data_IF_598656733144
#
_entry.id   IF_598656733144
#
_cell.length_a   1.000
_cell.length_b   1.000
_cell.length_c   1.000
_cell.angle_alpha   90.00
_cell.angle_beta   90.00
_cell.angle_gamma   90.00
#
_symmetry.space_group_name_H-M   'P 1'
#
loop_
_entity.id
_entity.type
_entity.pdbx_description
1 polymer ?
#
# COMPACT_ATOMS: atom_id res chain seq x y z
N UNK A 1 -14.10 -50.38 9.79
CA UNK A 1 -12.56 -50.31 9.70
C UNK A 1 -11.89 -49.72 8.67
N UNK A 2 -11.73 -51.38 8.33
CA UNK A 2 -10.93 -51.84 7.17
C UNK A 2 -11.18 -51.00 5.68
N UNK A 3 -12.38 -50.69 5.60
CA UNK A 3 -13.04 -49.88 4.40
C UNK A 3 -12.07 -48.57 4.48
N UNK A 4 -12.62 -47.75 5.80
CA UNK A 4 -11.82 -46.61 5.85
C UNK A 4 -10.50 -46.22 5.45
N UNK A 5 -9.58 -47.61 6.17
CA UNK A 5 -8.17 -47.49 5.77
C UNK A 5 -7.51 -47.47 4.33
N UNK A 6 -8.56 -48.72 3.82
CA UNK A 6 -8.54 -49.09 2.39
C UNK A 6 -8.60 -47.72 1.63
N UNK A 7 -9.73 -47.08 1.46
CA UNK A 7 -10.14 -45.52 0.82
C UNK A 7 -8.62 -44.53 0.84
N UNK A 8 -8.60 -44.57 2.05
CA UNK A 8 -7.67 -43.92 2.89
C UNK A 8 -6.14 -43.70 2.26
N UNK A 9 -5.72 -45.04 2.06
CA UNK A 9 -4.42 -45.72 1.14
C UNK A 9 -4.53 -45.57 -0.34
N UNK A 10 -5.80 -45.56 -0.97
CA UNK A 10 -5.70 -45.48 -1.88
C UNK A 10 -6.15 -43.96 -2.30
N UNK A 11 -6.11 -43.11 -1.35
CA UNK A 11 -6.00 -41.26 -1.60
C UNK A 11 -4.27 -41.47 -1.92
N UNK A 12 -3.80 -41.50 -0.56
CA UNK A 12 -2.37 -41.70 -0.43
C UNK A 12 -1.50 -42.35 -1.74
N UNK A 13 -1.73 -43.11 -2.29
CA UNK A 13 -0.70 -43.77 -3.65
C UNK A 13 -0.87 -42.88 -4.31
N UNK A 14 -2.77 -42.63 -4.78
CA UNK A 14 -2.78 -41.19 -5.86
C UNK A 14 -2.33 -40.16 -5.98
N UNK A 15 -2.45 -39.82 -4.50
CA UNK A 15 -1.07 -38.33 -4.34
C UNK A 15 -0.32 -38.66 -4.67
N UNK A 16 0.53 -39.48 -4.02
CA UNK A 16 1.81 -39.62 -4.04
C UNK A 16 2.22 -39.62 -5.67
N UNK A 17 1.65 -40.48 -6.48
CA UNK A 17 1.58 -40.49 -8.09
C UNK A 17 1.46 -39.49 -8.97
N UNK A 18 0.51 -39.19 -8.55
CA UNK A 18 0.07 -37.31 -8.83
C UNK A 18 0.96 -36.81 -8.70
N UNK A 19 1.48 -36.47 -7.46
CA UNK A 19 2.25 -35.23 -7.20
C UNK A 19 3.47 -34.84 -8.43
N UNK A 20 3.99 -35.75 -9.02
CA UNK A 20 5.60 -35.46 -9.88
C UNK A 20 4.78 -34.83 -10.92
N UNK A 21 3.58 -35.38 -11.84
CA UNK A 21 3.32 -34.72 -12.60
C UNK A 21 1.99 -33.22 -12.30
N UNK A 22 1.89 -33.33 -11.38
CA UNK A 22 1.21 -32.08 -10.81
C UNK A 22 2.71 -30.92 -10.84
N UNK A 23 3.75 -31.02 -10.06
CA UNK A 23 4.74 -30.29 -9.88
C UNK A 23 5.42 -29.61 -11.18
N UNK A 24 5.28 -31.22 -12.26
CA UNK A 24 5.75 -30.95 -13.60
C UNK A 24 4.93 -29.63 -14.07
N UNK A 25 3.81 -29.67 -14.61
CA UNK A 25 2.81 -29.37 -15.33
C UNK A 25 2.58 -27.52 -14.51
N UNK A 26 2.71 -27.55 -13.19
CA UNK A 26 2.48 -26.57 -12.25
C UNK A 26 3.94 -25.69 -12.57
N UNK A 27 4.83 -26.57 -13.02
CA UNK A 27 6.49 -25.97 -12.96
C UNK A 27 6.71 -24.97 -14.94
N UNK A 28 6.08 -26.11 -15.75
CA UNK A 28 5.75 -25.49 -16.67
C UNK A 28 5.14 -24.33 -16.88
N UNK A 29 3.57 -24.05 -16.62
CA UNK A 29 2.88 -22.79 -15.94
C UNK A 29 3.46 -22.03 -15.72
N UNK A 30 4.30 -21.80 -14.73
CA UNK A 30 4.92 -21.05 -14.04
C UNK A 30 5.97 -20.41 -15.00
N UNK A 31 6.85 -21.10 -16.05
CA UNK A 31 7.91 -20.49 -16.61
C UNK A 31 6.67 -19.68 -17.88
N UNK A 32 5.61 -20.02 -18.19
CA UNK A 32 5.16 -20.00 -19.47
C UNK A 32 4.18 -18.34 -18.90
N UNK A 33 4.18 -17.99 -17.23
CA UNK A 33 3.48 -17.13 -16.95
C UNK A 33 2.14 -17.11 -16.45
N UNK A 34 1.49 -18.35 -16.79
CA UNK A 34 0.25 -18.67 -16.87
C UNK A 34 -0.52 -18.95 -15.18
N UNK A 35 0.62 -19.29 -14.21
CA UNK A 35 -0.02 -19.42 -13.32
C UNK A 35 1.33 -18.22 -12.07
N UNK A 36 0.51 -18.08 -11.09
CA UNK A 36 1.62 -17.30 -10.21
C UNK A 36 2.72 -18.18 -9.41
N UNK A 37 4.06 -17.69 -9.19
CA UNK A 37 4.45 -18.54 -7.91
C UNK A 37 3.92 -18.71 -6.75
N UNK A 38 4.11 -19.16 -5.74
CA UNK A 38 3.66 -19.80 -4.06
C UNK A 38 4.02 -18.24 -3.74
N UNK A 39 3.18 -17.69 -2.60
CA UNK A 39 3.68 -16.62 -2.07
C UNK A 39 4.82 -17.05 -1.17
N UNK A 40 5.34 -16.39 -1.11
CA UNK A 40 6.89 -16.42 0.30
C UNK A 40 6.38 -15.63 1.62
N UNK A 41 5.24 -16.34 2.14
CA UNK A 41 5.24 -16.47 3.44
C UNK A 41 5.63 -16.88 4.49
N UNK A 42 5.60 -16.95 5.64
CA UNK A 42 5.81 -17.44 7.17
C UNK A 42 5.13 -18.71 6.56
N UNK A 43 5.26 -20.21 7.46
CA UNK A 43 4.71 -21.67 7.47
C UNK A 43 2.81 -21.30 6.97
N UNK A 44 2.57 -20.21 8.81
CA UNK A 44 1.36 -20.70 8.64
C UNK A 44 0.09 -19.13 7.98
N UNK A 45 1.03 -18.43 6.98
CA UNK A 45 0.37 -17.98 5.92
C UNK A 45 0.09 -18.50 4.81
N UNK A 46 1.14 -19.64 4.64
CA UNK A 46 1.14 -20.55 3.32
C UNK A 46 0.18 -21.50 3.68
N UNK A 47 -0.23 -21.99 5.22
CA UNK A 47 -1.06 -22.69 5.34
C UNK A 47 -2.55 -22.86 4.91
N UNK A 48 -2.52 -21.21 4.98
CA UNK A 48 -4.04 -20.04 5.09
C UNK A 48 -4.29 -20.67 3.59
N UNK A 49 -3.75 -19.84 2.58
CA UNK A 49 -3.48 -19.56 1.44
C UNK A 49 -3.42 -21.05 0.49
N UNK A 50 -3.15 -22.10 1.22
CA UNK A 50 -3.12 -23.96 0.57
C UNK A 50 -4.31 -23.91 0.92
N UNK A 51 -5.03 -24.04 2.25
CA UNK A 51 -6.27 -23.99 2.49
C UNK A 51 -7.31 -23.55 1.40
N UNK A 52 -7.23 -21.83 1.35
CA UNK A 52 -7.96 -21.72 0.37
C UNK A 52 -7.98 -22.39 -1.16
N UNK A 53 -6.25 -22.48 -1.45
CA UNK A 53 -6.23 -23.58 -2.70
C UNK A 53 -6.77 -25.09 -2.48
N UNK A 54 -7.27 -25.72 -1.66
CA UNK A 54 -8.07 -27.06 -1.35
C UNK A 54 -9.38 -26.36 -1.67
N UNK A 55 -9.97 -25.30 -0.99
CA UNK A 55 -12.12 -25.28 -0.68
C UNK A 55 -12.29 -24.89 -2.16
N UNK A 56 -11.17 -23.99 -2.54
CA UNK A 56 -11.68 -22.88 -3.80
C UNK A 56 -11.26 -23.39 -5.36
N UNK A 57 -9.90 -23.35 -5.39
CA UNK A 57 -9.27 -23.40 -6.77
C UNK A 57 -9.04 -22.52 -7.50
N UNK A 58 -9.95 -22.28 -8.65
CA UNK A 58 -9.96 -21.02 -9.38
C UNK A 58 -11.08 -20.43 -9.36
N UNK A 59 -11.84 -21.05 -8.17
CA UNK A 59 -13.11 -19.56 -8.10
C UNK A 59 -13.21 -18.81 -7.22
N UNK A 60 -11.60 -18.39 -6.52
CA UNK A 60 -11.35 -17.38 -5.64
C UNK A 60 -11.63 -16.12 -5.77
N UNK A 61 -11.54 -15.97 -7.19
CA UNK A 61 -11.35 -14.42 -7.91
C UNK A 61 -13.09 -14.19 -8.03
N UNK A 62 -14.16 -15.34 -8.07
CA UNK A 62 -15.45 -14.90 -8.12
C UNK A 62 -15.82 -15.06 -6.61
N UNK A 63 -15.36 -15.35 -5.52
CA UNK A 63 -15.75 -15.92 -4.28
C UNK A 63 -15.57 -13.97 -4.19
N UNK A 64 -13.87 -13.62 -3.94
CA UNK A 64 -13.82 -12.18 -3.54
C UNK A 64 -14.49 -11.46 -4.66
N UNK A 65 -15.38 -11.08 -5.92
CA UNK A 65 -15.76 -10.35 -6.01
C UNK A 65 -17.02 -10.51 -5.54
N UNK A 66 -18.00 -11.62 -5.41
CA UNK A 66 -19.11 -11.36 -4.26
C UNK A 66 -18.66 -10.89 -3.01
N UNK A 67 -17.65 -11.35 -2.34
CA UNK A 67 -17.44 -10.51 -0.74
C UNK A 67 -17.79 -8.95 -1.27
N UNK A 68 -16.86 -8.67 -1.79
CA UNK A 68 -16.73 -7.10 -2.55
C UNK A 68 -18.35 -6.42 -3.00
N UNK A 69 -19.03 -6.97 -3.21
CA UNK A 69 -20.61 -6.72 -3.55
C UNK A 69 -20.89 -6.30 -2.50
N UNK A 70 -20.88 -7.65 -1.55
CA UNK A 70 -21.88 -7.53 0.17
C UNK A 70 -20.55 -6.38 1.10
N UNK A 71 -19.24 -5.94 0.52
CA UNK A 71 -18.74 -5.10 1.45
C UNK A 71 -19.59 -3.43 0.88
N UNK A 72 -19.90 -3.67 -0.40
CA UNK A 72 -20.34 -2.50 -0.47
C UNK A 72 -21.77 -2.12 -0.77
N UNK A 73 -22.39 -2.95 -0.10
CA UNK A 73 -24.09 -3.55 0.43
C UNK A 73 -23.89 -2.66 2.02
N UNK A 74 -23.16 -3.38 2.98
CA UNK A 74 -22.32 -3.06 3.99
C UNK A 74 -21.97 -1.75 4.17
N UNK A 75 -21.47 -1.18 3.28
CA UNK A 75 -20.75 0.65 3.04
C UNK A 75 -22.28 0.78 3.09
N UNK A 76 -23.12 0.81 1.94
CA UNK A 76 -24.35 1.82 2.08
C UNK A 76 -25.03 2.12 3.03
N UNK A 77 -25.06 0.71 3.99
CA UNK A 77 -25.54 0.84 5.39
C UNK A 77 -25.25 1.53 6.40
N UNK A 78 -23.85 1.56 6.09
CA UNK A 78 -23.06 1.97 7.14
C UNK A 78 -22.23 1.20 8.24
N UNK A 79 -22.11 0.03 7.70
CA UNK A 79 -21.85 -0.91 8.82
C UNK A 79 -20.48 -1.04 8.87
N UNK A 80 -19.38 -0.50 9.13
CA UNK A 80 -17.92 -0.63 9.03
C UNK A 80 -17.60 -1.90 9.27
N UNK A 81 -18.24 -2.70 10.52
CA UNK A 81 -17.48 -3.97 11.23
C UNK A 81 -17.54 -5.06 10.00
N UNK A 82 -18.69 -4.87 9.60
CA UNK A 82 -18.90 -5.60 8.15
C UNK A 82 -18.23 -5.44 6.61
N UNK A 83 -18.07 -4.42 6.47
CA UNK A 83 -17.13 -3.72 5.73
C UNK A 83 -15.69 -4.59 5.60
N UNK A 84 -14.86 -3.84 6.69
CA UNK A 84 -13.75 -4.44 7.08
C UNK A 84 -13.57 -6.00 7.58
N UNK A 85 -14.76 -7.12 7.43
CA UNK A 85 -15.00 -8.39 7.60
C UNK A 85 -15.22 -8.69 6.52
N UNK A 86 -15.94 -7.89 5.51
CA UNK A 86 -15.90 -8.84 3.59
C UNK A 86 -14.82 -8.36 3.01
N UNK A 87 -14.08 -6.99 3.61
CA UNK A 87 -12.54 -7.15 2.76
C UNK A 87 -11.63 -7.83 3.13
N UNK A 88 -11.63 -8.29 4.46
CA UNK A 88 -11.04 -8.99 5.37
C UNK A 88 -10.82 -10.64 3.98
N UNK A 89 -12.05 -10.86 4.14
CA UNK A 89 -12.20 -11.72 3.09
C UNK A 89 -11.89 -12.04 1.64
N UNK A 90 -11.84 -10.89 0.82
CA UNK A 90 -11.39 -10.25 -0.20
C UNK A 90 -9.98 -10.31 -0.40
N UNK A 91 -9.26 -9.75 0.69
CA UNK A 91 -7.65 -9.49 0.50
C UNK A 91 -7.10 -11.38 0.97
N UNK A 92 -8.02 -11.88 1.76
CA UNK A 92 -7.72 -13.14 1.72
C UNK A 92 -7.68 -13.96 0.75
N UNK A 93 -8.38 -13.76 -0.41
CA UNK A 93 -8.96 -14.45 -1.21
C UNK A 93 -8.14 -14.17 -2.56
N UNK A 94 -8.20 -12.79 -2.53
CA UNK A 94 -6.84 -12.30 -3.48
C UNK A 94 -6.18 -11.66 -3.31
N UNK A 95 -4.74 -11.92 -2.13
CA UNK A 95 -3.51 -11.32 -1.91
C UNK A 95 -3.03 -10.58 -2.78
N UNK A 96 -2.65 -11.12 -3.96
CA UNK A 96 -1.67 -10.78 -5.06
C UNK A 96 -2.78 -9.33 -5.54
N UNK A 97 -3.67 -8.91 -5.50
CA UNK A 97 -4.04 -7.93 -6.14
C UNK A 97 -4.18 -6.71 -4.99
N UNK A 98 -3.53 -5.81 -5.24
CA UNK A 98 -3.43 -4.40 -4.74
C UNK A 98 -4.14 -3.31 -4.57
N UNK A 99 -4.99 -3.33 -5.29
CA UNK A 99 -6.54 -2.94 -5.39
C UNK A 99 -7.40 -3.02 -4.15
N UNK A 100 -7.90 -4.34 -3.92
CA UNK A 100 -8.45 -4.39 -2.62
C UNK A 100 -7.67 -4.52 -1.22
N UNK A 101 -6.39 -4.25 -1.09
CA UNK A 101 -5.76 -4.12 0.18
C UNK A 101 -6.01 -2.21 -0.25
N UNK A 102 -5.43 -1.78 -1.10
CA UNK A 102 -6.02 -0.15 -1.24
C UNK A 102 -7.64 0.18 -0.53
N UNK A 103 -8.13 -0.61 -1.17
CA UNK A 103 -10.45 -0.45 -1.22
C UNK A 103 -10.27 -0.47 0.07
N UNK A 104 -9.77 -1.84 1.10
CA UNK A 104 -10.20 -2.03 2.32
C UNK A 104 -9.45 -0.71 3.28
N UNK A 105 -8.36 -0.24 3.24
CA UNK A 105 -7.99 0.58 3.63
C UNK A 105 -8.25 1.83 4.18
N UNK A 106 -8.89 2.06 2.57
CA UNK A 106 -9.63 3.36 1.98
C UNK A 106 -11.04 3.27 3.09
N UNK A 107 -11.75 2.34 2.81
CA UNK A 107 -12.16 2.39 3.64
C UNK A 107 -12.78 2.66 5.15
N UNK A 108 -11.31 1.68 5.37
CA UNK A 108 -10.99 1.73 6.92
C UNK A 108 -10.51 3.46 7.73
N UNK A 109 -9.16 4.01 7.29
CA UNK A 109 -8.44 4.88 7.25
C UNK A 109 -9.32 6.03 7.01
N UNK A 110 -10.16 6.21 5.95
CA UNK A 110 -11.05 7.61 5.90
C UNK A 110 -12.46 7.25 6.33
N UNK A 111 -13.34 6.52 5.36
CA UNK A 111 -14.55 6.49 5.32
C UNK A 111 -15.07 6.24 6.93
N UNK A 112 -14.85 4.91 7.80
CA UNK A 112 -14.98 4.78 8.90
C UNK A 112 -14.76 5.79 9.99
N UNK A 113 -13.37 6.08 10.36
CA UNK A 113 -12.50 6.71 10.56
C UNK A 113 -13.44 8.07 11.40
N UNK A 114 -13.82 8.89 9.64
CA UNK A 114 -13.95 9.92 9.64
C UNK A 114 -15.68 10.25 10.09
N UNK A 115 -16.14 8.90 9.78
CA UNK A 115 -17.85 8.81 10.14
C UNK A 115 -17.84 8.74 11.48
N UNK A 116 -16.93 8.23 12.22
CA UNK A 116 -17.01 8.16 13.60
C UNK A 116 -16.09 9.23 14.37
N UNK A 117 -15.15 9.98 13.65
CA UNK A 117 -15.03 11.67 14.12
C UNK A 117 -15.99 12.63 14.33
N UNK A 118 -16.50 12.58 13.17
CA UNK A 118 -18.03 13.85 13.14
C UNK A 118 -19.25 12.97 13.32
N UNK A 119 -19.29 11.85 14.37
CA UNK A 119 -20.95 11.57 14.83
C UNK A 119 -21.23 12.36 15.61
N UNK A 120 -21.95 13.15 15.51
CA UNK A 120 -22.11 14.13 17.19
C UNK A 120 -23.14 13.13 17.97
N UNK A 121 -23.51 12.10 17.68
CA UNK A 121 -24.35 11.21 18.69
C UNK A 121 -23.61 10.77 19.52
N UNK A 122 -22.42 10.46 19.36
CA UNK A 122 -21.71 9.78 20.18
C UNK A 122 -20.60 10.64 20.98
N UNK A 123 -20.35 10.40 21.99
CA UNK A 123 -19.71 10.77 23.53
C UNK A 123 -18.02 11.30 22.94
N UNK A 124 -17.53 12.49 23.07
CA UNK A 124 -16.37 13.18 22.89
C UNK A 124 -15.30 11.99 22.50
N UNK A 125 -15.15 11.33 24.08
CA UNK A 125 -13.78 10.52 23.86
C UNK A 125 -13.86 9.09 23.13
N UNK A 126 -15.51 8.22 23.16
CA UNK A 126 -15.65 7.49 21.95
C UNK A 126 -15.39 7.47 20.05
N UNK A 127 -15.68 9.16 20.55
CA UNK A 127 -15.34 9.89 18.47
C UNK A 127 -13.69 9.57 18.13
N UNK A 128 -12.93 9.77 19.56
CA UNK A 128 -11.83 10.33 19.59
C UNK A 128 -10.59 8.70 19.44
N UNK A 129 -11.76 7.89 20.25
CA UNK A 129 -11.29 6.37 20.07
C UNK A 129 -11.74 5.81 19.06
N UNK A 130 -12.74 5.35 18.28
CA UNK A 130 -13.06 4.61 17.82
C UNK A 130 -12.22 5.75 16.34
N UNK A 131 -12.17 6.77 15.83
CA UNK A 131 -11.66 7.60 14.85
C UNK A 131 -9.84 6.99 14.92
N UNK A 132 -9.39 7.14 16.31
CA UNK A 132 -8.27 6.02 15.97
C UNK A 132 -7.60 4.58 16.08
N UNK A 133 -8.98 3.87 16.29
CA UNK A 133 -9.16 2.62 16.08
C UNK A 133 -9.25 2.14 14.47
N UNK A 134 -10.00 2.87 13.94
CA UNK A 134 -10.07 2.83 12.31
C UNK A 134 -8.78 3.16 11.48
N UNK A 135 -8.33 4.34 11.77
CA UNK A 135 -7.24 5.28 11.56
C UNK A 135 -6.19 3.60 11.66
N UNK A 136 -5.71 3.17 12.51
CA UNK A 136 -4.96 2.20 12.74
C UNK A 136 -5.10 0.92 12.05
N UNK A 137 -6.60 0.57 11.85
CA UNK A 137 -6.62 -0.67 11.07
C UNK A 137 -6.77 -0.31 9.61
N UNK A 138 -6.73 1.05 9.13
CA UNK A 138 -6.49 0.96 7.73
C UNK A 138 -5.44 0.79 7.55
N UNK A 139 -4.22 1.51 8.17
CA UNK A 139 -2.91 0.97 8.39
C UNK A 139 -2.12 -0.51 8.59
N UNK A 140 -3.12 -1.13 9.15
CA UNK A 140 -2.69 -2.60 9.34
C UNK A 140 -2.52 -3.69 7.96
N UNK A 141 -3.98 -3.31 7.56
CA UNK A 141 -4.37 -3.64 5.66
C UNK A 141 -3.34 -3.34 5.12
N UNK A 142 -2.57 -2.16 4.83
CA UNK A 142 -2.03 -2.13 4.17
C UNK A 142 -0.66 -2.53 4.15
N UNK A 143 0.00 -2.30 5.85
CA UNK A 143 1.31 -3.52 6.16
C UNK A 143 1.22 -5.00 5.60
N UNK A 144 -0.28 -5.61 5.96
CA UNK A 144 -0.49 -6.71 5.62
C UNK A 144 -0.64 -7.11 4.81
N UNK A 145 -0.77 -6.33 3.53
CA UNK A 145 -0.66 -6.42 2.12
C UNK A 145 0.15 -6.49 1.21
N UNK A 146 1.57 -4.98 1.97
CA UNK A 146 2.98 -4.86 1.98
C UNK A 146 3.93 -6.30 2.17
N UNK A 147 3.18 -7.76 3.01
CA UNK A 147 3.67 -8.54 3.74
C UNK A 147 3.27 -9.67 2.59
N UNK A 148 2.49 -9.46 1.35
CA UNK A 148 2.15 -9.84 0.13
C UNK A 148 2.81 -9.68 -0.78
N UNK A 149 3.29 -8.25 -0.86
CA UNK A 149 3.58 -7.57 -2.17
C UNK A 149 4.28 -6.65 -1.60
N UNK A 150 5.21 -6.83 -1.27
CA UNK A 150 6.36 -5.95 -0.76
C UNK A 150 7.18 -4.74 -1.78
N UNK A 151 7.23 -5.34 -2.90
CA UNK A 151 7.93 -4.33 -3.80
C UNK A 151 6.25 -3.48 -4.67
N UNK A 152 5.31 -3.59 -4.33
CA UNK A 152 4.07 -2.70 -5.06
C UNK A 152 4.15 -1.26 -4.23
N UNK A 153 4.58 -0.42 -5.42
CA UNK A 153 5.01 1.73 -5.77
C UNK A 153 3.32 1.33 -5.26
N UNK A 154 2.35 1.37 -4.79
CA UNK A 154 0.90 1.79 -5.36
C UNK A 154 0.53 1.11 -3.65
N UNK A 155 1.21 0.29 -2.86
CA UNK A 155 0.49 0.30 -1.64
C UNK A 155 1.68 1.54 -0.69
N UNK A 156 2.56 1.26 -1.06
CA UNK A 156 3.39 2.27 -0.34
C UNK A 156 2.69 3.74 -0.58
N UNK A 157 2.59 3.71 -1.59
CA UNK A 157 2.22 5.03 -2.16
C UNK A 157 1.08 5.35 -1.22
N UNK A 158 0.07 5.01 -0.99
CA UNK A 158 -1.31 4.46 0.32
C UNK A 158 -0.64 4.37 1.67
N UNK A 159 0.00 4.10 1.64
CA UNK A 159 0.64 4.19 2.84
C UNK A 159 0.78 5.61 3.48
N UNK A 160 2.06 6.34 2.37
CA UNK A 160 2.51 7.53 2.49
C UNK A 160 1.33 8.41 2.75
N UNK A 161 0.31 8.30 2.05
CA UNK A 161 -1.05 9.14 1.85
C UNK A 161 -1.48 9.28 3.13
N UNK A 162 -1.83 8.09 4.05
CA UNK A 162 -2.47 7.79 5.11
C UNK A 162 -1.65 8.72 6.28
N UNK A 163 -0.47 8.21 6.20
CA UNK A 163 0.42 8.78 7.09
C UNK A 163 0.33 10.60 7.18
N UNK A 164 0.65 10.67 6.19
CA UNK A 164 0.35 12.29 5.62
C UNK A 164 -0.74 13.06 5.99
N UNK A 165 -1.71 12.54 5.48
CA UNK A 165 -3.17 13.56 5.67
C UNK A 165 -3.54 12.88 7.16
N UNK A 166 -3.78 11.77 7.45
CA UNK A 166 -4.31 11.02 8.60
C UNK A 166 -3.64 11.27 10.21
N UNK A 167 -2.35 10.63 9.81
CA UNK A 167 -1.84 10.41 11.22
C UNK A 167 -0.52 11.74 11.76
N UNK A 168 -0.32 12.73 10.69
CA UNK A 168 1.08 13.99 10.24
C UNK A 168 2.39 12.87 10.95
N UNK A 169 2.45 11.85 10.59
CA UNK A 169 3.72 11.20 11.13
C UNK A 169 4.46 11.32 9.61
N UNK A 170 4.99 11.94 9.63
CA UNK A 170 5.71 12.98 8.30
C UNK A 170 6.96 12.14 7.94
N UNK A 171 7.47 11.00 8.93
CA UNK A 171 9.06 10.65 8.90
C UNK A 171 8.31 9.09 8.47
N UNK A 172 7.30 8.71 8.37
CA UNK A 172 6.30 7.46 8.12
C UNK A 172 6.09 7.59 6.73
N UNK A 173 5.48 8.98 6.69
CA UNK A 173 4.96 9.20 5.40
C UNK A 173 6.13 9.39 4.19
N UNK A 174 7.49 9.66 4.72
CA UNK A 174 8.80 10.16 3.74
C UNK A 174 9.07 8.61 3.87
N UNK A 175 9.12 7.99 4.55
CA UNK A 175 9.86 6.33 4.00
C UNK A 175 8.86 5.51 3.05
N UNK A 176 7.58 6.17 3.15
CA UNK A 176 6.63 5.02 2.44
C UNK A 176 6.83 5.75 1.36
N UNK A 177 7.07 6.93 0.69
CA UNK A 177 7.04 7.66 -0.83
C UNK A 177 7.86 7.34 -1.28
N UNK A 178 8.63 6.86 -0.58
CA UNK A 178 10.56 6.83 -0.63
C UNK A 178 10.50 5.20 -1.22
N UNK A 179 9.97 4.63 -0.40
CA UNK A 179 9.71 3.16 -0.88
C UNK A 179 8.74 2.73 -2.32
N UNK A 180 8.14 3.77 -2.18
CA UNK A 180 6.78 3.68 -3.90
C UNK A 180 7.74 3.93 -5.02
N UNK A 181 8.34 5.16 -4.56
CA UNK A 181 9.74 5.37 -5.90
C UNK A 181 10.68 4.30 -5.80
N UNK A 182 11.08 3.88 -5.25
CA UNK A 182 12.61 2.83 -5.44
C UNK A 182 11.87 1.71 -6.11
N UNK A 183 10.31 1.15 -5.84
CA UNK A 183 9.42 -0.16 -6.31
C UNK A 183 9.02 0.39 -7.69
N UNK A 184 9.34 1.41 -8.44
CA UNK A 184 8.80 1.82 -9.83
C UNK A 184 7.41 2.48 -9.97
N UNK A 185 7.25 3.52 -8.39
CA UNK A 185 6.15 4.17 -8.21
C UNK A 185 5.98 5.37 -9.66
N UNK A 186 5.41 6.55 -9.24
CA UNK A 186 4.92 7.38 -10.00
C UNK A 186 6.49 8.53 -8.77
N UNK A 187 6.91 9.30 -10.47
CA UNK A 187 7.98 10.13 -10.17
C UNK A 187 7.35 11.45 -9.28
N UNK A 188 6.44 11.99 -8.65
CA UNK A 188 5.70 12.77 -7.61
C UNK A 188 5.86 12.12 -6.42
N UNK A 189 5.57 10.39 -6.20
CA UNK A 189 6.34 10.04 -4.91
C UNK A 189 7.98 10.43 -4.21
N UNK A 190 8.39 10.53 -5.12
CA UNK A 190 9.93 10.72 -4.90
C UNK A 190 9.97 12.07 -4.34
N UNK A 191 9.39 13.36 -5.01
CA UNK A 191 9.31 14.55 -4.34
C UNK A 191 8.43 14.74 -2.82
N UNK A 192 7.34 14.13 -2.95
CA UNK A 192 6.54 14.13 -1.73
C UNK A 192 7.47 13.35 -0.85
N UNK A 193 8.07 12.40 -0.61
CA UNK A 193 9.27 11.56 0.34
C UNK A 193 10.10 12.73 1.17
N UNK A 194 10.85 14.03 -0.03
CA UNK A 194 11.38 15.10 0.08
C UNK A 194 10.45 16.16 0.98
N UNK A 195 9.48 16.29 0.20
CA UNK A 195 8.56 16.91 1.26
C UNK A 195 7.87 16.52 2.65
N UNK A 196 7.88 15.02 2.51
CA UNK A 196 7.47 14.64 4.32
C UNK A 196 8.79 14.79 4.97
N UNK A 197 9.40 14.39 4.66
CA UNK A 197 10.90 14.04 5.53
C UNK A 197 11.24 15.66 5.93
N UNK A 198 11.01 16.80 5.46
CA UNK A 198 11.09 18.75 5.53
C UNK A 198 10.16 18.78 6.19
N UNK A 199 9.08 18.03 6.86
CA UNK A 199 7.71 18.57 7.90
C UNK A 199 8.09 17.38 8.82
N UNK A 200 9.18 16.79 8.74
CA UNK A 200 9.27 15.71 9.71
C UNK A 200 10.31 16.93 11.30
N UNK A 201 10.00 16.23 12.23
CA UNK A 201 10.84 17.02 13.62
C UNK A 201 11.96 16.26 13.86
N UNK A 202 13.07 15.55 12.90
CA UNK A 202 14.19 15.27 13.77
C UNK A 202 15.33 15.45 11.99
N UNK A 203 16.50 15.81 12.22
CA UNK A 203 17.73 15.82 11.54
C UNK A 203 18.03 14.55 10.77
N UNK A 204 17.57 14.11 10.93
CA UNK A 204 18.19 12.59 9.94
C UNK A 204 17.30 12.84 8.72
N UNK A 205 15.83 12.69 9.35
CA UNK A 205 14.89 13.06 8.00
C UNK A 205 15.28 14.56 7.17
N UNK A 206 15.44 15.11 8.04
CA UNK A 206 15.94 16.66 7.05
C UNK A 206 16.74 16.35 6.11
N UNK A 207 18.06 15.91 6.34
CA UNK A 207 19.11 15.29 5.92
C UNK A 207 18.64 14.28 4.44
N UNK A 208 17.83 13.85 5.01
CA UNK A 208 17.02 12.43 3.34
C UNK A 208 15.97 13.46 2.62
N UNK A 209 15.51 14.23 3.09
CA UNK A 209 14.52 15.39 2.39
C UNK A 209 15.48 16.44 1.85
N UNK A 210 16.45 16.83 2.37
CA UNK A 210 17.89 17.92 1.66
C UNK A 210 18.06 16.98 0.25
N UNK A 211 18.55 16.46 0.87
CA UNK A 211 19.27 15.09 -0.32
C UNK A 211 18.11 15.06 -1.90
N UNK A 212 17.03 14.31 -1.76
CA UNK A 212 16.23 14.07 -2.42
C UNK A 212 15.74 15.67 -2.97
N UNK A 213 15.41 16.47 -2.23
CA UNK A 213 15.24 18.14 -2.82
C UNK A 213 16.01 18.80 -3.74
N UNK A 214 17.12 19.03 -3.05
CA UNK A 214 18.51 19.04 -3.98
C UNK A 214 18.86 18.48 -5.11
N UNK A 215 18.81 17.18 -5.42
CA UNK A 215 18.79 16.42 -6.65
C UNK A 215 17.70 16.92 -7.73
N UNK A 216 16.27 16.92 -7.44
CA UNK A 216 15.47 17.72 -8.04
C UNK A 216 15.43 18.98 -8.76
N UNK A 217 16.14 19.56 -7.75
CA UNK A 217 16.64 20.96 -8.34
C UNK A 217 17.51 21.16 -8.90
N UNK A 218 18.63 20.41 -8.95
CA UNK A 218 19.67 20.16 -9.59
C UNK A 218 19.29 19.76 -11.04
N UNK A 219 18.66 19.01 -11.07
CA UNK A 219 18.09 18.08 -12.14
C UNK A 219 16.78 19.14 -12.92
N UNK A 220 16.76 20.38 -12.57
CA UNK A 220 15.91 21.15 -13.46
C UNK A 220 14.48 20.83 -12.98
N UNK A 221 14.11 19.79 -12.28
CA UNK A 221 12.32 19.35 -11.98
C UNK A 221 12.25 20.31 -10.73
N UNK A 222 12.34 21.73 -10.39
CA UNK A 222 11.97 22.25 -9.15
C UNK A 222 10.75 23.02 -9.60
N UNK A 223 9.71 22.55 -8.23
CA UNK A 223 8.58 23.75 -8.56
C UNK A 223 8.78 24.50 -7.52
N UNK A 224 8.11 25.92 -7.07
CA UNK A 224 7.89 26.33 -6.20
C UNK A 224 8.01 26.08 -4.68
N UNK A 225 7.22 24.71 -4.63
CA UNK A 225 7.11 24.17 -3.32
C UNK A 225 8.59 23.73 -2.79
N UNK A 226 8.82 22.75 -4.02
CA UNK A 226 10.25 22.43 -3.60
C UNK A 226 11.63 23.62 -3.01
N UNK A 227 11.48 24.55 -3.65
CA UNK A 227 12.22 25.49 -3.46
C UNK A 227 12.16 25.99 -2.02
N UNK A 228 11.00 26.52 -1.58
CA UNK A 228 10.19 26.42 -0.31
C UNK A 228 11.14 25.75 1.02
N UNK A 229 10.71 24.05 0.78
CA UNK A 229 10.89 23.53 1.33
C UNK A 229 12.56 23.26 1.42
N UNK A 230 13.12 23.30 0.21
CA UNK A 230 14.92 23.50 0.27
C UNK A 230 15.38 24.45 0.95
N UNK A 231 14.64 25.53 1.20
CA UNK A 231 15.18 26.20 1.94
C UNK A 231 15.07 26.49 3.27
N UNK A 232 14.04 26.10 3.71
CA UNK A 232 13.52 25.66 5.29
C UNK A 232 14.98 24.16 5.82
N UNK A 233 14.69 23.33 4.97
CA UNK A 233 15.80 22.70 5.29
C UNK A 233 17.42 22.86 5.52
N UNK A 234 17.61 24.05 4.00
CA UNK A 234 19.02 24.72 4.74
C UNK A 234 19.43 25.42 5.53
N UNK A 235 17.95 26.08 6.35
CA UNK A 235 17.85 26.80 7.47
C UNK A 235 18.19 25.85 8.66
N UNK A 236 17.19 24.88 8.73
CA UNK A 236 17.38 23.63 9.78
C UNK A 236 18.70 23.35 9.90
N UNK A 237 19.06 22.85 9.03
CA UNK A 237 20.55 21.86 8.68
C UNK A 237 22.15 22.99 9.06
N UNK A 238 21.89 23.80 9.04
CA UNK A 238 22.58 25.87 8.75
C UNK A 238 23.41 25.14 7.87
N UNK A 239 22.83 24.78 6.64
CA UNK A 239 24.08 25.23 5.03
C UNK A 239 24.34 26.41 4.79
N UNK A 240 25.82 26.34 5.05
CA UNK A 240 26.58 27.59 4.52
C UNK A 240 25.92 28.46 3.72
N UNK A 241 25.67 29.39 3.31
CA UNK A 241 25.38 30.55 2.63
C UNK A 241 25.89 30.13 1.25
N UNK A 242 26.75 29.96 1.29
CA UNK A 242 27.87 29.24 -0.28
C UNK A 242 27.91 28.26 -1.03
N UNK A 243 26.68 27.47 0.10
CA UNK A 243 25.91 26.16 -0.79
C UNK A 243 24.95 25.97 -1.17
N UNK A 244 23.91 27.40 -0.58
CA UNK A 244 22.38 27.30 -0.75
C UNK A 244 22.16 27.50 -2.05
N UNK A 245 21.15 27.11 -2.38
CA UNK A 245 19.93 27.64 -3.81
C UNK A 245 19.90 29.18 -3.79
N UNK A 246 19.93 29.82 -4.55
CA UNK A 246 19.72 31.12 -4.74
C UNK A 246 18.45 31.69 -4.18
N UNK A 247 18.05 32.96 -3.62
CA UNK A 247 17.08 33.42 -3.14
C UNK A 247 16.11 33.65 -4.26
N UNK A 248 16.64 34.23 -5.62
CA UNK A 248 15.26 34.47 -6.32
C UNK A 248 14.80 32.84 -6.86
N UNK A 249 13.13 32.70 -6.92
CA UNK A 249 13.05 31.44 -7.72
C UNK A 249 13.51 31.65 -9.09
N UNK A 250 13.69 30.48 -9.20
CA UNK A 250 13.97 30.25 -10.97
C UNK A 250 13.11 31.26 -11.67
N UNK A 251 13.49 32.18 -13.01
CA UNK A 251 12.58 32.49 -13.78
C UNK A 251 11.69 31.12 -14.25
N UNK A 252 10.58 30.77 -14.33
CA UNK A 252 9.55 30.60 -15.21
C UNK A 252 9.64 30.61 -16.57
N UNK A 253 10.46 30.14 -17.04
CA UNK A 253 10.05 29.93 -18.11
C UNK A 253 9.24 29.42 -19.06
N UNK A 254 7.47 30.35 -18.81
CA UNK A 254 6.45 29.70 -19.10
C UNK A 254 6.59 28.79 -20.52
N UNK A 255 5.52 27.57 -21.11
CA UNK A 255 6.18 26.94 -22.43
C UNK A 255 5.04 28.31 -22.97
N UNK A 256 5.69 28.16 -24.38
CA UNK A 256 5.20 29.11 -25.71
C UNK A 256 3.55 28.82 -25.46
N UNK A 257 2.46 29.59 -25.31
CA UNK A 257 0.65 28.96 -25.03
C UNK A 257 0.59 28.42 -26.73
N UNK A 258 1.27 28.47 -28.07
CA UNK A 258 1.42 28.12 -29.27
C UNK A 258 2.40 26.86 -29.31
N UNK A 259 3.11 26.73 -28.58
CA UNK A 259 3.93 24.97 -29.18
C UNK A 259 2.68 23.87 -28.11
N UNK A 260 1.95 23.31 -29.14
CA UNK A 260 1.29 22.38 -29.23
C UNK A 260 1.66 20.97 -28.65
N UNK A 261 1.40 20.23 -27.95
CA UNK A 261 2.07 19.05 -27.15
C UNK A 261 2.70 18.73 -28.50
N UNK A 262 3.98 18.32 -27.90
CA UNK A 262 5.12 17.90 -28.64
C UNK A 262 5.19 16.16 -28.44
N UNK A 263 4.65 15.54 -29.79
CA UNK A 263 3.85 13.80 -29.28
C UNK A 263 5.32 13.26 -29.51
#
# INVERSE_FOLDING_TARGET
MKRKLQAAAVLLVFGLLKLPLEQRVTHDLRTMHLVDEPLHLGVKGNMGQMGLAAAFGGLRGLIATIFQLRAHVEFTRVNWAQVDKYYGFVTELQPRNARYWEEASWHMAYNAASYYLYNQELKPGLRGQLFHDYLQRGIDILDEGLKFLPDNPRLWQKLGDLHWNRTKDFKASGDAYRNSFQHGGLNFTERFAGYAYAQSSDPASWAKGYEILKKLYDEKKATPGLIEFLKMLEQNLHIPSSQRIPDAAPVRISPNPQAGPLR
#
